data_IF_457422617647
#
_entry.id   IF_457422617647
#
_cell.length_a   1.000
_cell.length_b   1.000
_cell.length_c   1.000
_cell.angle_alpha   90.00
_cell.angle_beta   90.00
_cell.angle_gamma   90.00
#
_symmetry.space_group_name_H-M   'P 1'
#
loop_
_entity.id
_entity.type
_entity.pdbx_description
1 polymer ?
#
# COMPACT_ATOMS: atom_id res chain seq x y z
N UNK A 1 63.97 32.68 7.26
CA UNK A 1 64.19 31.36 7.65
C UNK A 1 62.74 30.85 7.31
N UNK A 2 62.05 30.72 6.24
CA UNK A 2 60.79 29.44 5.89
C UNK A 2 61.14 28.29 6.42
N UNK A 3 60.21 27.49 7.40
CA UNK A 3 60.48 26.26 7.71
C UNK A 3 59.25 25.24 7.35
N UNK A 4 59.35 25.01 5.66
CA UNK A 4 58.30 24.38 5.61
C UNK A 4 57.92 22.81 6.45
N UNK A 5 56.68 22.85 7.31
CA UNK A 5 56.25 21.92 7.71
C UNK A 5 55.80 20.76 6.81
N UNK A 6 56.99 19.86 6.67
CA UNK A 6 56.42 18.42 5.83
C UNK A 6 55.61 17.80 6.33
N UNK A 7 54.31 17.88 5.72
CA UNK A 7 52.67 16.69 6.49
C UNK A 7 53.87 15.77 5.74
N UNK A 8 53.88 14.67 6.41
CA UNK A 8 53.52 13.28 6.76
C UNK A 8 52.28 12.57 5.99
N UNK A 9 51.96 12.58 5.07
CA UNK A 9 51.00 11.92 4.35
C UNK A 9 51.49 10.27 4.46
N UNK A 10 50.66 9.79 5.53
CA UNK A 10 50.45 8.35 5.36
C UNK A 10 49.71 7.62 4.26
N UNK A 11 50.01 6.77 3.34
CA UNK A 11 49.46 6.54 2.23
C UNK A 11 48.97 5.15 3.18
N UNK A 12 47.81 5.10 2.37
CA UNK A 12 47.00 3.43 2.17
C UNK A 12 47.22 2.42 2.16
N UNK A 13 47.33 1.38 2.01
CA UNK A 13 47.87 0.45 1.97
C UNK A 13 47.09 -0.82 1.49
N UNK A 14 47.29 -1.39 0.16
CA UNK A 14 46.16 -1.93 -0.63
C UNK A 14 45.58 -3.14 -0.42
N UNK A 15 46.44 -3.67 0.96
CA UNK A 15 45.59 -4.77 2.16
C UNK A 15 44.39 -4.31 2.63
N UNK A 16 44.74 -3.06 3.00
CA UNK A 16 43.76 -1.92 3.47
C UNK A 16 42.21 -2.06 2.77
N UNK A 17 42.35 -1.19 1.41
CA UNK A 17 41.37 -1.54 0.31
C UNK A 17 41.21 -2.74 0.24
N UNK A 18 41.39 -3.24 0.10
CA UNK A 18 40.89 -5.31 -0.17
C UNK A 18 40.33 -5.60 1.00
N UNK A 19 40.68 -5.14 2.02
CA UNK A 19 39.73 -5.72 3.50
C UNK A 19 38.16 -5.03 3.39
N UNK A 20 38.46 -3.61 2.86
CA UNK A 20 37.55 -2.64 3.02
C UNK A 20 36.36 -3.12 1.70
N UNK A 21 36.83 -3.78 0.71
CA UNK A 21 35.65 -3.94 -0.59
C UNK A 21 35.46 -5.15 -0.41
N UNK A 22 35.94 -6.24 0.56
CA UNK A 22 35.58 -7.84 0.60
C UNK A 22 34.62 -7.27 1.95
N UNK A 23 34.62 -6.81 2.33
CA UNK A 23 33.56 -6.38 3.37
C UNK A 23 32.58 -5.93 3.06
N UNK A 24 32.72 -4.94 2.44
CA UNK A 24 31.50 -4.03 2.17
C UNK A 24 30.69 -5.13 0.31
N UNK A 25 31.25 -5.87 -0.04
CA UNK A 25 30.34 -7.25 -1.26
C UNK A 25 29.64 -7.93 -0.29
N UNK A 26 30.21 -8.26 0.78
CA UNK A 26 29.56 -9.51 2.08
C UNK A 26 28.43 -8.81 2.51
N UNK A 27 28.81 -7.60 2.37
CA UNK A 27 27.20 -6.57 3.57
C UNK A 27 26.53 -5.83 2.29
N UNK A 28 26.61 -6.08 1.01
CA UNK A 28 25.90 -5.56 -0.12
C UNK A 28 24.87 -6.78 -0.18
N UNK A 29 25.60 -8.18 -0.58
CA UNK A 29 24.72 -9.47 -0.86
C UNK A 29 23.64 -9.67 0.06
N UNK A 30 24.24 -9.37 1.86
CA UNK A 30 23.08 -9.80 2.18
C UNK A 30 21.98 -8.63 2.44
N UNK A 31 22.17 -7.26 1.99
CA UNK A 31 21.19 -6.70 2.26
C UNK A 31 20.05 -6.62 0.71
N UNK A 32 20.35 -6.84 -0.05
CA UNK A 32 20.04 -7.09 -1.27
C UNK A 32 18.91 -8.08 -1.25
N UNK A 33 19.38 -9.42 -0.56
CA UNK A 33 18.36 -10.61 -0.39
C UNK A 33 17.06 -9.89 0.58
N UNK A 34 17.40 -9.09 1.88
CA UNK A 34 16.31 -8.86 2.71
C UNK A 34 15.74 -7.65 1.99
N UNK A 35 15.95 -6.73 1.66
CA UNK A 35 15.13 -5.57 0.68
C UNK A 35 14.32 -6.11 -0.23
N UNK A 36 13.81 -7.05 -0.62
CA UNK A 36 12.49 -7.36 -1.72
C UNK A 36 11.33 -7.46 -0.82
N UNK A 37 11.40 -8.03 0.16
CA UNK A 37 10.75 -8.85 1.11
C UNK A 37 9.94 -7.50 2.52
N UNK A 38 11.28 -7.02 2.45
CA UNK A 38 10.65 -5.46 2.92
C UNK A 38 9.58 -4.44 2.37
N UNK A 39 9.81 -4.31 1.27
CA UNK A 39 9.25 -3.81 -0.19
C UNK A 39 8.03 -4.15 -0.29
N UNK A 40 7.90 -5.60 -0.29
CA UNK A 40 6.53 -6.32 -0.53
C UNK A 40 5.77 -6.12 0.85
N UNK A 41 6.31 -6.47 2.22
CA UNK A 41 5.62 -5.98 3.38
C UNK A 41 5.09 -4.88 3.13
N UNK A 42 6.04 -3.74 2.89
CA UNK A 42 5.42 -2.22 2.98
C UNK A 42 3.89 -1.75 2.01
N UNK A 43 4.69 -2.18 0.74
CA UNK A 43 3.19 -2.67 -0.47
C UNK A 43 1.70 -2.77 0.26
N UNK A 44 1.99 -3.91 0.92
CA UNK A 44 1.31 -4.65 1.80
C UNK A 44 0.49 -4.56 2.93
N UNK A 45 1.12 -3.47 3.33
CA UNK A 45 0.87 -3.14 4.35
C UNK A 45 -0.15 -1.52 4.05
N UNK A 46 1.13 -0.93 2.95
CA UNK A 46 0.07 0.51 2.47
C UNK A 46 -1.37 0.22 1.60
N UNK A 47 -1.69 -0.54 1.30
CA UNK A 47 -2.79 -1.33 0.84
C UNK A 47 -4.41 -2.05 1.47
N UNK A 48 -3.50 -1.98 2.87
CA UNK A 48 -4.35 -2.80 4.12
C UNK A 48 -4.80 -1.75 4.40
N UNK A 49 -3.72 -0.51 5.03
CA UNK A 49 -4.55 1.13 5.32
C UNK A 49 -5.32 1.33 4.70
N UNK A 50 -5.09 1.63 3.09
CA UNK A 50 -6.17 1.97 2.38
C UNK A 50 -7.37 1.48 2.37
N UNK A 51 -7.72 0.46 1.59
CA UNK A 51 -8.47 -0.78 2.35
C UNK A 51 -9.16 0.16 3.57
N UNK A 52 -8.65 -0.12 4.57
CA UNK A 52 -8.94 0.40 5.81
C UNK A 52 -9.40 1.34 5.95
N UNK A 53 -9.52 2.35 5.39
CA UNK A 53 -9.53 4.18 5.27
C UNK A 53 -10.46 4.25 4.04
N UNK A 54 -11.07 3.55 3.22
CA UNK A 54 -12.00 3.16 2.10
C UNK A 54 -13.35 2.84 3.01
N UNK A 55 -12.85 1.84 3.30
CA UNK A 55 -13.86 1.29 4.51
C UNK A 55 -14.76 2.08 5.48
N UNK A 56 -13.91 2.57 6.06
CA UNK A 56 -14.23 3.73 7.54
C UNK A 56 -15.34 4.45 6.63
N UNK A 57 -14.26 5.38 5.80
CA UNK A 57 -15.76 6.29 4.85
C UNK A 57 -16.71 5.87 4.35
N UNK A 58 -16.89 4.59 3.78
CA UNK A 58 -17.93 3.36 3.77
C UNK A 58 -18.58 3.70 4.92
N UNK A 59 -18.79 3.13 5.65
CA UNK A 59 -19.31 3.43 6.96
C UNK A 59 -19.75 4.68 7.36
N UNK A 60 -18.94 5.43 7.68
CA UNK A 60 -19.46 6.93 7.61
C UNK A 60 -20.64 7.44 6.42
N UNK A 61 -20.19 7.11 5.66
CA UNK A 61 -21.52 7.30 4.62
C UNK A 61 -22.83 6.66 4.41
N UNK A 62 -22.83 5.76 4.91
CA UNK A 62 -23.98 5.09 5.17
C UNK A 62 -24.79 5.89 6.29
N UNK A 63 -24.29 6.32 7.54
CA UNK A 63 -24.92 6.84 8.29
C UNK A 63 -25.31 8.23 8.20
N UNK A 64 -24.31 9.02 7.89
CA UNK A 64 -24.55 10.39 6.96
C UNK A 64 -25.26 10.71 6.11
N UNK A 65 -25.41 12.11 6.09
CA UNK A 65 -26.31 12.53 5.20
C UNK A 65 -25.50 12.42 3.69
N UNK A 66 -25.82 12.10 2.58
CA UNK A 66 -25.06 11.71 1.36
C UNK A 66 -26.05 11.12 0.08
N UNK A 67 -25.36 10.97 -1.27
CA UNK A 67 -25.88 10.12 -2.48
C UNK A 67 -26.16 8.57 -1.72
N UNK A 68 -25.81 8.28 -1.33
CA UNK A 68 -25.74 6.38 -0.73
C UNK A 68 -25.89 6.39 1.25
N UNK A 69 -26.97 7.36 1.25
CA UNK A 69 -27.61 7.33 2.71
C UNK A 69 -28.20 6.29 2.81
N UNK A 70 -27.88 5.10 4.16
CA UNK A 70 -28.30 3.77 4.26
C UNK A 70 -28.24 2.38 3.61
N UNK A 71 -27.07 3.01 2.04
CA UNK A 71 -26.82 2.00 1.09
C UNK A 71 -25.21 2.76 0.76
N UNK A 72 -24.33 1.17 0.36
CA UNK A 72 -22.92 1.59 -0.28
C UNK A 72 -22.88 1.83 -1.82
N UNK A 73 -21.89 2.38 -2.31
CA UNK A 73 -22.04 2.99 -3.36
C UNK A 73 -21.52 1.47 -4.18
N UNK A 74 -22.06 1.33 -5.15
CA UNK A 74 -22.06 0.06 -6.28
C UNK A 74 -21.00 -0.25 -6.89
N UNK A 75 -19.67 0.49 -6.94
CA UNK A 75 -18.50 0.50 -7.54
C UNK A 75 -17.57 1.68 -6.90
N UNK A 76 -16.46 0.87 -6.92
CA UNK A 76 -14.93 1.41 -6.44
C UNK A 76 -15.17 3.03 -6.69
N UNK A 77 -15.18 3.17 -8.54
CA UNK A 77 -15.17 4.51 -8.88
C UNK A 77 -16.35 5.79 -8.46
N UNK A 78 -17.63 5.23 -8.13
CA UNK A 78 -18.03 5.83 -7.41
C UNK A 78 -18.28 6.05 -6.38
N UNK A 79 -17.88 5.48 -5.28
CA UNK A 79 -16.84 5.37 -4.33
C UNK A 79 -15.70 6.64 -4.13
N UNK A 80 -15.01 6.63 -4.89
CA UNK A 80 -13.90 7.68 -5.57
C UNK A 80 -14.85 9.18 -6.01
N UNK A 81 -15.63 9.34 -6.54
CA UNK A 81 -16.28 10.31 -6.71
C UNK A 81 -16.85 10.65 -5.50
N UNK A 82 -17.43 9.91 -4.76
CA UNK A 82 -18.16 10.06 -3.40
C UNK A 82 -17.21 11.41 -2.14
N UNK A 83 -16.00 10.42 -2.58
CA UNK A 83 -15.32 10.33 -1.54
C UNK A 83 -14.15 11.36 -1.70
N UNK A 84 -13.90 11.98 -3.15
CA UNK A 84 -12.43 12.23 -3.56
C UNK A 84 -12.27 13.65 -2.69
N UNK A 85 -13.13 14.05 -1.90
CA UNK A 85 -12.46 15.21 -1.40
C UNK A 85 -12.21 15.00 0.16
N UNK A 86 -12.39 13.54 0.77
CA UNK A 86 -12.45 13.74 1.99
C UNK A 86 -11.17 12.52 2.05
N UNK A 87 -10.63 11.61 0.97
CA UNK A 87 -9.86 11.24 0.86
C UNK A 87 -8.86 11.36 -0.33
N UNK A 88 -7.01 11.11 0.00
CA UNK A 88 -6.68 11.19 -1.19
C UNK A 88 -7.15 10.39 -2.33
N UNK A 89 -6.44 10.92 -3.62
CA UNK A 89 -6.75 10.24 -4.77
C UNK A 89 -6.02 8.78 -4.81
N UNK A 90 -4.70 9.03 -4.49
CA UNK A 90 -3.78 7.82 -4.30
C UNK A 90 -4.18 6.32 -3.33
N UNK A 91 -5.22 7.04 -2.00
CA UNK A 91 -6.08 6.12 -1.47
C UNK A 91 -6.53 4.88 -2.26
N UNK A 92 -7.15 5.05 -3.48
CA UNK A 92 -7.76 4.66 -4.41
C UNK A 92 -7.08 3.63 -5.60
N UNK A 93 -6.04 4.16 -5.73
CA UNK A 93 -5.04 3.17 -6.54
C UNK A 93 -4.31 2.06 -5.56
N UNK A 94 -4.20 1.22 -5.70
CA UNK A 94 -3.38 0.17 -5.39
C UNK A 94 -2.04 0.15 -5.35
N UNK A 95 -0.83 0.15 -4.57
CA UNK A 95 0.54 0.42 -4.14
C UNK A 95 1.59 -0.71 -5.82
N UNK A 96 0.19 -1.32 -6.21
CA UNK A 96 0.38 -2.32 -8.04
C UNK A 96 -0.67 -2.17 -8.27
N UNK A 97 -1.68 -1.12 -9.34
CA UNK A 97 -2.72 -1.45 -9.78
C UNK A 97 -2.48 -2.26 -10.65
N UNK A 98 -1.69 -2.55 -11.74
CA UNK A 98 -1.81 -3.66 -12.80
C UNK A 98 -1.68 -4.73 -12.53
N UNK A 99 -1.06 -5.25 -11.55
CA UNK A 99 -0.95 -6.33 -10.95
C UNK A 99 -1.49 -7.40 -9.53
N UNK A 100 -1.96 -6.24 -8.83
CA UNK A 100 -2.95 -6.03 -7.64
C UNK A 100 -3.74 -5.18 -7.23
N UNK A 101 -4.75 -5.08 -8.47
CA UNK A 101 -5.62 -3.97 -8.22
C UNK A 101 -6.62 -4.31 -6.73
N UNK A 102 -7.05 -3.14 -6.45
CA UNK A 102 -8.21 -3.22 -5.39
C UNK A 102 -9.80 -3.74 -6.00
N UNK A 103 -9.92 -5.18 -5.57
CA UNK A 103 -11.03 -5.85 -5.98
C UNK A 103 -12.35 -5.27 -4.66
N UNK A 104 -13.24 -4.23 -5.66
CA UNK A 104 -14.64 -3.52 -4.95
C UNK A 104 -15.64 -4.19 -5.59
N UNK A 105 -17.05 -4.96 -4.62
CA UNK A 105 -17.82 -4.92 -5.29
C UNK A 105 -19.18 -5.28 -4.31
N UNK A 106 -19.89 -4.16 -4.72
CA UNK A 106 -21.46 -3.90 -4.25
C UNK A 106 -22.45 -5.08 -4.26
N UNK A 107 -22.80 -5.63 -3.26
CA UNK A 107 -23.26 -6.46 -2.86
C UNK A 107 -24.81 -6.36 -2.20
N UNK A 108 -26.18 -7.21 -2.68
CA UNK A 108 -27.28 -7.43 -2.52
C UNK A 108 -27.45 -7.67 -0.65
N UNK A 109 -28.59 -7.70 -0.41
CA UNK A 109 -28.68 -8.09 1.22
C UNK A 109 -28.46 -9.67 1.54
N UNK A 110 -28.25 -10.12 0.77
CA UNK A 110 -27.81 -11.12 0.59
C UNK A 110 -26.23 -11.45 1.02
N UNK A 111 -25.32 -10.80 0.62
CA UNK A 111 -23.93 -10.63 0.99
C UNK A 111 -23.15 -11.79 0.24
N UNK A 112 -24.19 -11.99 -1.12
CA UNK A 112 -23.04 -12.87 -1.93
C UNK A 112 -23.40 -12.32 -3.58
N UNK A 113 -24.82 -11.65 -4.08
CA UNK A 113 -24.92 -11.51 -5.04
C UNK A 113 -24.78 -10.25 -5.36
N UNK A 114 -23.95 -9.71 -6.47
CA UNK A 114 -23.34 -8.44 -7.27
C UNK A 114 -24.47 -8.00 -7.24
N UNK A 115 -24.95 -6.47 -6.75
CA UNK A 115 -24.98 -5.58 -6.89
C UNK A 115 -24.39 -4.63 -7.93
N UNK A 116 -25.77 -3.85 -8.29
CA UNK A 116 -25.03 -3.17 -9.79
C UNK A 116 -25.98 -1.23 -9.92
N UNK A 117 -27.10 -1.67 -8.78
CA UNK A 117 -27.78 -0.23 -8.71
C UNK A 117 -27.37 0.67 -8.59
N UNK A 118 -27.80 1.86 -9.63
CA UNK A 118 -27.07 3.57 -8.90
C UNK A 118 -27.85 4.33 -7.70
N UNK A 119 -28.51 3.16 -7.12
CA UNK A 119 -29.06 3.96 -6.01
C UNK A 119 -28.49 3.66 -4.64
N UNK A 120 -27.37 2.40 -4.76
CA UNK A 120 -26.81 1.95 -4.09
C UNK A 120 -26.73 0.52 -3.78
N UNK A 121 -26.17 -0.27 -2.66
CA UNK A 121 -26.16 -1.54 -2.44
C UNK A 121 -25.99 -1.51 -0.93
N UNK A 122 -27.22 -2.49 -0.28
CA UNK A 122 -27.07 -2.95 1.11
C UNK A 122 -25.66 -3.28 1.40
N UNK A 123 -24.99 -3.55 1.09
CA UNK A 123 -23.72 -4.29 1.75
C UNK A 123 -22.60 -4.37 0.71
N UNK A 124 -21.17 -4.52 0.83
CA UNK A 124 -20.04 -4.07 -0.19
C UNK A 124 -19.04 -5.43 0.88
N UNK A 125 -18.08 -5.61 -0.17
CA UNK A 125 -16.79 -6.33 0.03
C UNK A 125 -15.76 -5.57 -0.63
N UNK A 126 -14.54 -5.54 -0.25
CA UNK A 126 -13.34 -4.96 -0.90
C UNK A 126 -12.45 -5.68 -0.78
N UNK A 127 -11.07 -5.79 -1.50
CA UNK A 127 -10.65 -6.77 -1.29
C UNK A 127 -8.68 -6.82 -1.50
N UNK A 128 -8.02 -6.69 -1.46
CA UNK A 128 -6.59 -6.22 -1.90
C UNK A 128 -5.88 -7.48 -1.76
N UNK A 129 -5.15 -8.40 -2.97
CA UNK A 129 -4.29 -9.72 -3.05
C UNK A 129 -2.93 -9.47 -2.60
N UNK A 130 -2.52 -9.82 -1.61
CA UNK A 130 -1.50 -9.89 -0.82
C UNK A 130 0.33 -10.19 -1.84
N UNK A 131 1.16 -9.43 -1.39
CA UNK A 131 2.08 -10.52 -2.24
C UNK A 131 3.10 -11.21 -1.39
N UNK A 132 3.35 -12.26 -1.74
CA UNK A 132 4.24 -13.46 -1.16
C UNK A 132 3.64 -14.01 -0.28
N UNK A 133 1.82 -14.00 0.11
CA UNK A 133 1.25 -14.65 0.85
C UNK A 133 0.22 -15.65 -0.06
N UNK A 134 -0.49 -16.35 0.10
CA UNK A 134 -2.20 -16.92 -0.40
C UNK A 134 -2.69 -16.53 0.72
N UNK A 135 -3.56 -15.68 -0.37
CA UNK A 135 -4.95 -14.72 0.34
C UNK A 135 -4.91 -13.54 0.29
N UNK A 136 -6.23 -12.71 0.39
CA UNK A 136 -6.45 -11.89 0.09
C UNK A 136 -6.89 -10.94 1.44
N UNK A 137 -6.03 -9.35 1.36
CA UNK A 137 -7.17 -8.50 2.57
C UNK A 137 -8.29 -8.17 2.09
N UNK A 138 -9.23 -8.95 3.53
CA UNK A 138 -10.80 -8.27 2.80
C UNK A 138 -10.96 -7.32 4.18
N UNK A 139 -12.20 -6.55 3.81
CA UNK A 139 -13.12 -5.57 4.29
C UNK A 139 -14.13 -6.01 3.88
N UNK A 140 -15.59 -6.16 4.87
CA UNK A 140 -17.13 -6.02 4.41
C UNK A 140 -17.74 -5.21 4.94
N UNK A 141 -18.69 -4.60 4.45
CA UNK A 141 -19.62 -4.11 5.41
C UNK A 141 -19.68 -4.17 6.74
N UNK A 142 -19.96 -3.70 7.73
CA UNK A 142 -20.51 -4.18 9.37
C UNK A 142 -22.07 -4.10 9.39
N UNK A 143 -22.82 -4.40 8.57
CA UNK A 143 -24.30 -4.59 8.21
C UNK A 143 -25.14 -6.07 7.86
#
# INVERSE_FOLDING_TARGET
>A
MSLQRIRNNKGFTIIELLIVIVVIGILAALVLTAYGNIQQRARDTEGQTDIAEISKQLELQYINDGTFKGSYPPTLAAAETEFGTKLPAETFDSPRNTTHPYVYTGLAADGTTTCTTATGCPKYKISYPLEGKTGNFEKKSSN
#
